data_IF_679685194534
#
_entry.id   IF_679685194534
#
_cell.length_a   1.000
_cell.length_b   1.000
_cell.length_c   1.000
_cell.angle_alpha   90.00
_cell.angle_beta   90.00
_cell.angle_gamma   90.00
#
_symmetry.space_group_name_H-M   'P 1'
#
loop_
_entity.id
_entity.type
_entity.pdbx_description
1 polymer ?
#
# COMPACT_ATOMS: atom_id res chain seq x y z
N UNK A 1 -33.31 47.98 14.23
CA UNK A 1 -33.09 46.70 14.13
C UNK A 1 -32.17 46.62 13.35
N UNK A 2 -32.40 46.51 11.75
CA UNK A 2 -31.80 45.83 10.55
C UNK A 2 -30.37 46.25 10.12
N UNK A 3 -29.64 47.00 10.61
CA UNK A 3 -28.09 47.02 10.61
C UNK A 3 -27.46 46.05 11.67
N UNK A 4 -28.33 45.41 12.47
CA UNK A 4 -27.56 44.35 13.08
C UNK A 4 -27.78 42.77 11.97
N UNK A 5 -29.23 42.68 11.48
CA UNK A 5 -29.73 42.02 10.85
C UNK A 5 -28.80 41.37 10.03
N UNK A 6 -29.12 42.23 9.15
CA UNK A 6 -27.44 42.25 7.56
C UNK A 6 -26.35 42.08 8.08
N UNK A 7 -25.28 42.32 9.04
CA UNK A 7 -24.46 41.94 9.55
C UNK A 7 -24.31 40.36 9.97
N UNK A 8 -25.16 40.09 10.61
CA UNK A 8 -25.28 38.44 11.11
C UNK A 8 -25.64 37.51 9.77
N UNK A 9 -26.44 37.92 8.79
CA UNK A 9 -26.86 37.32 7.46
C UNK A 9 -25.67 37.30 6.59
N UNK A 10 -24.40 38.48 6.48
CA UNK A 10 -23.58 38.34 5.95
C UNK A 10 -22.64 37.59 6.39
N UNK A 11 -22.10 37.62 7.70
CA UNK A 11 -20.80 36.37 8.08
C UNK A 11 -21.87 35.38 8.29
N UNK A 12 -22.95 34.48 8.19
CA UNK A 12 -23.22 32.96 7.78
C UNK A 12 -23.39 33.01 6.44
N UNK A 13 -23.28 33.82 5.28
CA UNK A 13 -23.14 33.88 4.05
C UNK A 13 -21.49 33.65 3.87
N UNK A 14 -21.18 34.37 4.56
CA UNK A 14 -19.22 34.35 4.53
C UNK A 14 -18.55 32.47 4.86
N UNK A 15 -19.28 32.32 6.01
CA UNK A 15 -18.84 31.17 7.06
C UNK A 15 -19.53 29.58 6.26
N UNK A 16 -20.37 30.04 5.20
CA UNK A 16 -20.60 29.17 4.16
C UNK A 16 -19.50 28.78 3.40
N UNK A 17 -19.23 29.82 2.83
CA UNK A 17 -18.68 29.62 1.19
C UNK A 17 -16.65 29.04 1.59
N UNK A 18 -16.44 29.05 3.12
CA UNK A 18 -15.06 28.75 3.71
C UNK A 18 -15.24 26.94 3.28
N UNK A 19 -16.08 26.16 2.99
CA UNK A 19 -15.51 24.93 2.67
C UNK A 19 -15.94 24.12 1.78
N UNK A 20 -15.24 25.12 0.46
CA UNK A 20 -14.28 25.00 -0.92
C UNK A 20 -13.11 24.47 -0.63
N UNK A 21 -14.01 22.73 -0.18
CA UNK A 21 -12.37 21.70 -0.74
C UNK A 21 -12.35 21.40 -2.04
N UNK A 22 -10.86 21.56 -2.19
CA UNK A 22 -10.40 21.53 -3.51
C UNK A 22 -10.42 20.06 -4.31
N UNK A 23 -11.05 20.25 -5.54
CA UNK A 23 -11.70 18.99 -6.39
C UNK A 23 -10.13 18.82 -7.44
N UNK A 24 -9.63 18.14 -6.54
CA UNK A 24 -8.14 16.72 -6.64
C UNK A 24 -9.03 15.79 -6.62
N UNK A 25 -8.47 14.28 -8.17
CA UNK A 25 -9.16 13.42 -8.29
C UNK A 25 -8.79 12.84 -7.26
N UNK A 26 -9.82 11.69 -6.66
CA UNK A 26 -9.46 10.80 -5.58
C UNK A 26 -9.82 9.24 -6.03
N UNK A 27 -8.43 9.24 -5.20
CA UNK A 27 -8.75 7.46 -5.36
C UNK A 27 -9.11 7.18 -4.42
N UNK A 28 -10.50 5.99 -4.74
CA UNK A 28 -11.42 4.93 -3.65
C UNK A 28 -10.74 3.64 -3.68
N UNK A 29 -10.36 3.23 -2.65
CA UNK A 29 -10.03 1.73 -2.34
C UNK A 29 -11.31 0.78 -2.25
N UNK A 30 -11.60 0.40 -3.21
CA UNK A 30 -12.83 -0.36 -3.30
C UNK A 30 -13.06 -1.48 -2.10
N UNK A 31 -13.73 -1.24 -1.15
CA UNK A 31 -13.67 -2.54 0.24
C UNK A 31 -12.89 -2.01 1.33
N UNK A 32 -12.24 -0.71 0.83
CA UNK A 32 -11.09 -0.59 1.79
C UNK A 32 -9.96 -1.36 2.21
N UNK A 33 -10.26 -1.90 3.79
CA UNK A 33 -9.31 -2.85 4.16
C UNK A 33 -9.42 -4.31 3.99
N UNK A 34 -11.27 -4.79 3.29
CA UNK A 34 -11.17 -5.82 2.73
C UNK A 34 -10.97 -5.95 1.82
N UNK A 35 -10.45 -4.96 0.70
CA UNK A 35 -10.70 -5.14 -0.91
C UNK A 35 -11.95 -5.73 -1.89
N UNK A 36 -11.31 -6.49 -3.15
CA UNK A 36 -12.66 -6.95 -4.27
C UNK A 36 -12.50 -8.42 -3.53
N UNK A 37 -12.97 -8.65 -2.68
CA UNK A 37 -13.44 -10.23 -2.32
C UNK A 37 -15.23 -10.34 -1.94
N UNK A 38 -15.28 -12.00 -2.14
CA UNK A 38 -16.61 -12.08 -1.79
C UNK A 38 -16.90 -11.38 -0.33
N UNK A 39 -18.12 -10.72 -0.02
CA UNK A 39 -17.59 -10.06 1.22
C UNK A 39 -18.88 -10.96 2.24
N UNK A 40 -18.20 -10.89 3.40
CA UNK A 40 -18.85 -11.97 4.76
C UNK A 40 -20.47 -11.12 4.47
N UNK A 41 -21.29 -10.29 4.03
CA UNK A 41 -22.49 -10.05 4.05
C UNK A 41 -22.55 -9.30 2.57
N UNK A 42 -23.97 -9.50 2.17
CA UNK A 42 -24.37 -8.70 0.67
C UNK A 42 -24.59 -7.15 1.07
N UNK A 43 -24.22 -6.62 2.04
CA UNK A 43 -24.33 -5.04 2.43
C UNK A 43 -23.17 -4.37 1.99
N UNK A 44 -22.10 -5.11 2.24
CA UNK A 44 -21.01 -4.45 2.34
C UNK A 44 -20.25 -3.26 1.11
N UNK A 45 -20.60 -3.69 0.10
CA UNK A 45 -20.22 -2.54 -0.71
C UNK A 45 -21.08 -1.82 -1.03
N UNK A 46 -22.68 -1.71 -1.24
CA UNK A 46 -23.68 -1.21 -0.88
C UNK A 46 -23.09 0.11 0.07
N UNK A 47 -22.90 -0.07 1.60
CA UNK A 47 -22.61 0.81 2.58
C UNK A 47 -21.06 1.38 2.80
N UNK A 48 -20.16 0.87 2.03
CA UNK A 48 -19.19 1.57 1.46
C UNK A 48 -18.87 2.67 0.71
N UNK A 49 -19.90 2.01 -0.26
CA UNK A 49 -20.48 3.27 -1.86
C UNK A 49 -21.21 4.23 -0.88
N UNK A 50 -22.43 3.61 0.05
CA UNK A 50 -23.02 5.14 0.80
C UNK A 50 -22.42 6.20 1.40
N UNK A 51 -21.33 6.04 2.20
CA UNK A 51 -20.40 6.81 2.73
C UNK A 51 -19.44 7.53 1.58
N UNK A 52 -20.15 7.85 1.19
CA UNK A 52 -18.95 8.32 -0.30
C UNK A 52 -19.41 9.50 -1.62
N UNK A 53 -18.67 10.17 -2.12
CA UNK A 53 -19.44 10.73 -2.92
C UNK A 53 -18.63 10.81 -4.46
N UNK A 54 -18.56 10.04 -5.29
CA UNK A 54 -17.87 10.22 -6.30
C UNK A 54 -18.22 11.24 -7.93
N UNK A 55 -17.48 11.92 -8.43
CA UNK A 55 -17.28 12.88 -9.30
C UNK A 55 -16.31 12.22 -10.54
N UNK A 56 -16.77 13.23 -11.35
CA UNK A 56 -15.94 12.59 -12.52
C UNK A 56 -14.85 13.25 -13.08
N UNK A 57 -13.99 12.13 -13.06
CA UNK A 57 -12.27 12.08 -13.08
C UNK A 57 -11.58 10.97 -11.84
N UNK A 58 -12.66 10.86 -10.99
CA UNK A 58 -12.51 10.49 -9.60
C UNK A 58 -11.62 9.36 -10.00
N UNK A 59 -10.98 7.87 -9.48
CA UNK A 59 -10.45 6.69 -9.73
C UNK A 59 -11.47 5.46 -8.21
N UNK A 60 -11.58 4.56 -9.01
CA UNK A 60 -11.82 3.20 -8.29
C UNK A 60 -10.73 2.00 -8.33
N UNK A 61 -9.83 1.95 -7.10
CA UNK A 61 -8.99 1.13 -7.49
C UNK A 61 -9.44 -0.24 -6.44
N UNK A 62 -9.84 -1.32 -6.91
CA UNK A 62 -9.93 -2.53 -6.15
C UNK A 62 -8.51 -3.51 -6.62
N UNK A 63 -8.79 -3.87 -5.22
CA UNK A 63 -7.74 -4.45 -4.90
C UNK A 63 -8.14 -6.54 -4.36
N UNK A 64 -7.80 -7.34 -5.02
CA UNK A 64 -7.93 -8.20 -5.37
C UNK A 64 -6.54 -9.54 -5.40
N UNK A 65 -7.27 -10.75 -5.32
CA UNK A 65 -6.17 -11.70 -5.97
C UNK A 65 -5.90 -12.21 -7.20
N UNK A 66 -5.18 -11.62 -8.09
CA UNK A 66 -5.14 -12.92 -9.52
C UNK A 66 -5.34 -14.05 -9.88
N UNK A 67 -7.01 -14.17 -10.90
CA UNK A 67 -7.10 -15.30 -10.99
C UNK A 67 -8.43 -16.09 -9.80
N UNK A 68 -8.69 -15.55 -9.06
CA UNK A 68 -9.33 -15.63 -7.70
C UNK A 68 -10.41 -14.41 -8.14
N UNK A 69 -10.38 -13.55 -8.35
CA UNK A 69 -11.28 -12.25 -8.71
C UNK A 69 -10.91 -11.46 -9.73
N UNK A 70 -12.08 -11.09 -10.53
CA UNK A 70 -12.25 -10.10 -11.68
C UNK A 70 -12.44 -8.81 -11.08
N UNK A 71 -12.53 -7.45 -11.90
CA UNK A 71 -13.64 -6.62 -11.88
C UNK A 71 -14.27 -6.23 -13.36
N UNK A 72 -15.52 -6.46 -13.34
CA UNK A 72 -16.51 -6.25 -14.55
C UNK A 72 -17.67 -5.22 -14.50
N UNK A 73 -16.84 -4.50 -15.57
CA UNK A 73 -18.07 -3.34 -15.73
C UNK A 73 -19.42 -3.48 -16.24
N UNK A 74 -20.43 -3.44 -15.99
CA UNK A 74 -21.71 -3.44 -16.72
C UNK A 74 -23.00 -3.09 -16.69
N UNK A 75 -23.63 -3.46 -17.42
CA UNK A 75 -25.06 -2.43 -17.36
C UNK A 75 -26.09 -3.00 -16.30
N UNK A 76 -26.76 -1.96 -15.65
CA UNK A 76 -27.52 -2.62 -14.96
C UNK A 76 -28.48 -3.83 -14.51
N UNK A 77 -29.25 -3.95 -15.74
CA UNK A 77 -29.77 -5.69 -15.80
C UNK A 77 -28.66 -6.92 -15.60
N UNK A 78 -27.48 -6.29 -16.04
CA UNK A 78 -26.01 -7.68 -15.63
C UNK A 78 -26.14 -7.71 -14.49
N UNK A 79 -25.66 -6.56 -14.05
CA UNK A 79 -26.04 -6.47 -12.16
C UNK A 79 -26.75 -6.87 -11.70
N UNK A 80 -28.01 -6.13 -11.91
CA UNK A 80 -29.11 -7.18 -11.01
C UNK A 80 -29.44 -8.64 -11.11
N UNK A 81 -28.98 -8.93 -12.21
CA UNK A 81 -29.18 -10.65 -12.82
C UNK A 81 -27.43 -10.99 -11.98
N UNK A 82 -26.59 -10.58 -12.22
CA UNK A 82 -24.88 -11.31 -11.85
C UNK A 82 -24.36 -11.76 -12.98
N UNK A 83 -24.83 -10.81 -14.48
CA UNK A 83 -24.54 -11.58 -15.63
C UNK A 83 -22.81 -10.97 -16.09
N UNK A 84 -22.16 -11.77 -15.87
CA UNK A 84 -20.65 -10.61 -16.80
C UNK A 84 -20.52 -10.81 -18.02
N UNK A 85 -21.81 -11.48 -18.58
CA UNK A 85 -21.76 -11.55 -19.81
C UNK A 85 -21.65 -10.50 -21.34
N UNK A 86 -20.68 -9.85 -22.04
CA UNK A 86 -20.89 -8.49 -22.66
C UNK A 86 -20.47 -7.52 -21.72
N UNK A 87 -19.41 -7.39 -21.44
CA UNK A 87 -18.77 -6.47 -20.47
C UNK A 87 -18.62 -4.60 -20.97
N UNK A 88 -18.53 -3.99 -20.39
CA UNK A 88 -18.10 -2.56 -21.29
C UNK A 88 -16.95 -2.66 -20.90
N UNK A 89 -16.58 -2.97 -19.92
CA UNK A 89 -14.16 -3.14 -19.58
C UNK A 89 -14.50 -4.00 -18.83
N UNK A 90 -13.74 -4.83 -18.42
CA UNK A 90 -12.91 -6.32 -17.46
C UNK A 90 -12.11 -5.84 -17.41
N UNK A 91 -11.23 -6.47 -16.22
CA UNK A 91 -9.94 -6.29 -15.40
C UNK A 91 -9.69 -7.49 -14.97
N UNK A 92 -8.85 -8.49 -15.31
CA UNK A 92 -8.19 -9.72 -14.85
C UNK A 92 -7.26 -9.68 -13.57
N UNK A 93 -6.75 -8.77 -13.38
CA UNK A 93 -5.27 -8.29 -12.80
C UNK A 93 -5.21 -7.48 -11.56
N UNK A 94 -4.86 -7.36 -10.64
CA UNK A 94 -4.72 -6.71 -9.86
C UNK A 94 -3.57 -5.79 -9.41
N UNK A 95 -3.60 -4.11 -8.93
CA UNK A 95 -4.45 -3.51 -8.75
C UNK A 95 -5.51 -3.18 -9.78
N UNK A 96 -6.99 -3.10 -9.92
CA UNK A 96 -7.80 -2.59 -11.02
C UNK A 96 -7.87 -1.51 -11.08
N UNK A 97 -7.49 -0.22 -11.86
CA UNK A 97 -7.78 1.38 -11.20
C UNK A 97 -8.63 1.61 -12.27
N UNK A 98 -9.98 2.25 -12.00
CA UNK A 98 -11.14 2.73 -13.03
C UNK A 98 -11.18 3.68 -13.06
N UNK A 99 -11.27 4.76 -13.92
CA UNK A 99 -10.99 6.31 -14.13
C UNK A 99 -12.55 6.43 -14.47
N UNK A 100 -13.59 7.23 -13.59
CA UNK A 100 -15.06 7.06 -13.16
C UNK A 100 -14.63 8.89 -14.54
N UNK A 101 -15.14 8.89 -15.91
CA UNK A 101 -15.14 9.60 -16.86
C UNK A 101 -16.47 10.17 -17.35
N UNK A 102 -17.67 9.42 -16.92
CA UNK A 102 -18.28 9.94 -17.17
C UNK A 102 -19.99 9.61 -15.14
N UNK A 103 -21.14 10.33 -16.12
CA UNK A 103 -21.55 10.93 -14.86
C UNK A 103 -22.84 9.89 -15.10
N UNK A 104 -23.40 9.60 -13.59
CA UNK A 104 -24.53 8.90 -13.87
C UNK A 104 -24.48 7.42 -13.30
N UNK A 105 -25.17 6.56 -13.14
CA UNK A 105 -24.87 5.15 -12.17
C UNK A 105 -23.75 4.60 -12.52
N UNK A 106 -23.07 3.81 -12.25
CA UNK A 106 -21.60 2.76 -12.83
C UNK A 106 -21.94 1.49 -11.98
N UNK A 107 -22.06 0.17 -13.00
CA UNK A 107 -22.25 -1.00 -11.77
C UNK A 107 -20.56 -1.87 -11.96
N UNK A 108 -20.28 -2.58 -10.98
CA UNK A 108 -19.34 -3.28 -11.08
C UNK A 108 -19.85 -4.99 -10.55
N UNK A 109 -19.23 -6.14 -10.95
CA UNK A 109 -19.26 -7.23 -10.83
C UNK A 109 -17.76 -8.06 -10.14
N UNK A 110 -18.06 -8.83 -9.75
CA UNK A 110 -17.27 -9.84 -9.92
C UNK A 110 -17.84 -11.06 -11.04
N UNK A 111 -17.34 -11.34 -12.36
CA UNK A 111 -17.75 -12.42 -12.81
C UNK A 111 -17.54 -13.65 -12.93
N UNK A 112 -16.95 -14.45 -11.89
CA UNK A 112 -16.83 -15.61 -11.43
C UNK A 112 -18.13 -16.30 -10.87
N UNK A 113 -18.14 -17.55 -11.13
CA UNK A 113 -19.17 -18.39 -10.61
C UNK A 113 -19.56 -17.99 -9.49
N UNK A 114 -20.58 -17.64 -9.24
CA UNK A 114 -21.45 -16.96 -7.72
C UNK A 114 -20.96 -16.25 -6.88
N UNK A 115 -20.04 -15.55 -7.33
CA UNK A 115 -19.27 -14.29 -6.87
C UNK A 115 -20.48 -12.81 -6.17
N UNK A 116 -20.74 -12.69 -8.00
CA UNK A 116 -21.68 -11.29 -7.69
C UNK A 116 -23.06 -12.38 -6.67
N UNK A 117 -23.32 -12.94 -6.94
CA UNK A 117 -24.34 -13.43 -6.15
C UNK A 117 -24.31 -13.68 -4.41
N UNK A 118 -22.76 -13.76 -4.03
CA UNK A 118 -22.80 -13.94 -2.49
C UNK A 118 -22.45 -12.70 -2.35
N UNK A 119 -22.32 -11.73 -3.33
CA UNK A 119 -22.59 -9.94 -3.08
C UNK A 119 -21.00 -9.45 -3.51
N UNK A 120 -20.20 -9.69 -3.84
CA UNK A 120 -19.02 -9.17 -4.84
C UNK A 120 -19.59 -8.64 -6.10
N UNK A 121 -20.53 -7.32 -5.74
CA UNK A 121 -20.94 -6.58 -6.74
C UNK A 121 -20.99 -4.58 -5.83
N UNK A 122 -21.10 -3.91 -6.68
CA UNK A 122 -20.57 -2.68 -6.17
C UNK A 122 -21.89 -1.76 -7.36
N UNK A 123 -22.34 -1.15 -6.65
CA UNK A 123 -22.93 0.28 -7.78
C UNK A 123 -22.49 1.55 -7.00
N UNK A 124 -22.16 2.82 -7.63
CA UNK A 124 -21.80 3.85 -7.67
C UNK A 124 -22.74 4.87 -8.56
N UNK A 125 -22.90 6.11 -7.58
CA UNK A 125 -23.43 7.18 -8.50
C UNK A 125 -23.07 8.29 -8.81
N UNK A 126 -22.20 8.88 -9.86
CA UNK A 126 -21.41 9.58 -10.24
C UNK A 126 -22.13 11.46 -10.66
N UNK A 127 -21.56 12.15 -9.83
CA UNK A 127 -22.07 13.38 -10.17
C UNK A 127 -20.87 14.29 -10.82
N UNK A 128 -21.33 15.08 -11.47
CA UNK A 128 -20.41 16.03 -12.65
C UNK A 128 -18.96 16.38 -11.62
N UNK A 129 -17.84 16.16 -11.93
CA UNK A 129 -16.57 17.19 -11.39
C UNK A 129 -17.20 18.71 -11.16
N UNK A 130 -17.01 19.49 -10.11
CA UNK A 130 -17.45 20.28 -9.84
C UNK A 130 -16.65 21.45 -10.32
N UNK A 131 -17.42 22.12 -11.69
CA UNK A 131 -16.74 23.15 -12.67
C UNK A 131 -17.01 24.21 -11.58
N UNK A 132 -15.53 24.93 -11.09
CA UNK A 132 -16.25 26.42 -11.14
C UNK A 132 -16.63 26.93 -12.12
N UNK A 133 -17.12 27.72 -12.21
CA UNK A 133 -17.94 28.37 -13.70
C UNK A 133 -16.46 29.36 -14.13
N UNK A 134 -16.18 29.02 -15.08
CA UNK A 134 -15.39 29.10 -16.27
C UNK A 134 -15.90 30.78 -16.71
N UNK A 135 -15.35 31.83 -16.49
CA UNK A 135 -15.63 32.93 -16.87
C UNK A 135 -16.64 33.03 -18.30
N UNK A 136 -17.42 33.46 -18.71
CA UNK A 136 -18.59 32.57 -20.01
C UNK A 136 -17.99 33.12 -21.36
N UNK A 137 -17.99 33.03 -22.08
CA UNK A 137 -17.59 33.35 -23.64
C UNK A 137 -18.33 33.92 -23.97
N UNK A 138 -18.26 35.27 -24.13
CA UNK A 138 -19.19 36.60 -24.36
C UNK A 138 -19.16 36.53 -25.80
N UNK A 139 -20.22 35.96 -26.69
CA UNK A 139 -20.43 35.47 -27.81
C UNK A 139 -20.73 37.28 -28.40
N UNK A 140 -20.05 37.94 -28.98
CA UNK A 140 -20.45 38.85 -29.68
C UNK A 140 -21.31 39.43 -31.40
N UNK A 141 -22.18 40.18 -30.67
CA UNK A 141 -23.01 40.56 -32.16
C UNK A 141 -23.02 41.98 -32.43
N UNK A 142 -23.26 42.61 -33.00
CA UNK A 142 -22.80 43.69 -33.30
C UNK A 142 -24.52 44.52 -33.42
N UNK A 143 -24.38 45.99 -32.76
CA UNK A 143 -25.54 46.65 -32.54
C UNK A 143 -24.88 48.11 -32.64
N UNK A 144 -25.56 49.57 -32.74
CA UNK A 144 -24.66 50.46 -33.21
C UNK A 144 -24.80 51.65 -32.30
N UNK A 145 -23.60 52.19 -32.77
CA UNK A 145 -23.48 54.04 -32.34
C UNK A 145 -23.50 55.25 -33.32
N UNK A 146 -23.38 56.23 -33.16
CA UNK A 146 -23.17 56.98 -31.17
C UNK A 146 -24.92 58.30 -31.21
N UNK A 147 -24.77 58.71 -29.93
CA UNK A 147 -24.93 60.42 -29.85
C UNK A 147 -24.47 60.16 -28.36
N UNK A 148 -23.57 61.36 -28.23
CA UNK A 148 -22.85 62.17 -27.20
C UNK A 148 -22.86 62.33 -25.82
N UNK A 149 -22.31 61.87 -24.75
CA UNK A 149 -22.12 62.66 -23.89
C UNK A 149 -21.27 63.37 -23.16
N UNK A 150 -21.54 64.37 -22.38
CA UNK A 150 -20.34 65.44 -22.06
C UNK A 150 -19.08 65.38 -21.91
N UNK A 151 -17.83 66.05 -22.24
CA UNK A 151 -16.10 65.80 -22.28
C UNK A 151 -15.96 66.68 -20.60
N UNK A 152 -15.48 65.45 -19.69
CA UNK A 152 -15.15 65.50 -18.63
C UNK A 152 -13.49 65.94 -18.91
N UNK A 153 -12.85 66.83 -18.27
CA UNK A 153 -11.62 67.04 -18.24
C UNK A 153 -10.37 65.94 -17.28
N UNK A 154 -9.24 65.74 -18.09
CA UNK A 154 -8.18 64.22 -17.76
C UNK A 154 -7.65 65.12 -16.98
N UNK A 155 -7.57 63.96 -15.81
CA UNK A 155 -6.93 64.03 -14.60
C UNK A 155 -5.89 63.99 -14.97
N UNK A 156 -4.93 64.80 -13.70
CA UNK A 156 -3.15 65.17 -13.98
C UNK A 156 -2.60 63.67 -13.23
N UNK A 157 -1.47 63.44 -14.15
CA UNK A 157 -1.01 61.92 -13.70
C UNK A 157 0.13 61.63 -13.02
N UNK A 158 0.09 60.65 -12.08
CA UNK A 158 0.74 60.52 -10.58
C UNK A 158 2.16 60.78 -10.76
N UNK A 159 2.61 61.20 -10.04
CA UNK A 159 4.21 61.17 -9.95
C UNK A 159 4.83 59.97 -9.54
N UNK A 160 6.33 59.30 -10.06
CA UNK A 160 6.78 58.34 -9.74
C UNK A 160 7.14 57.77 -8.31
N UNK A 161 6.39 56.61 -7.67
CA UNK A 161 6.91 56.07 -6.32
C UNK A 161 8.30 56.02 -6.61
N UNK A 162 8.44 56.67 -4.92
CA UNK A 162 10.57 55.49 -4.19
C UNK A 162 10.20 54.05 -4.49
N UNK A 163 11.37 53.32 -4.89
CA UNK A 163 11.71 52.05 -4.62
C UNK A 163 11.32 51.38 -3.32
N UNK A 164 10.40 50.37 -3.62
CA UNK A 164 10.02 49.89 -2.83
C UNK A 164 11.33 48.77 -2.27
N UNK A 165 11.40 48.77 -0.60
CA UNK A 165 12.39 47.57 -0.65
C UNK A 165 12.21 46.10 -0.56
N UNK A 166 13.36 45.43 -1.32
CA UNK A 166 13.11 44.06 -1.56
C UNK A 166 12.69 43.65 -0.62
N UNK A 167 11.66 42.44 -1.25
CA UNK A 167 10.97 41.31 -0.48
C UNK A 167 11.97 40.88 0.71
N UNK A 168 11.64 40.44 1.79
CA UNK A 168 12.31 39.76 2.74
C UNK A 168 12.00 37.94 2.11
N UNK A 169 13.52 37.56 2.44
CA UNK A 169 13.31 36.18 1.86
C UNK A 169 11.99 35.31 2.69
N UNK A 170 10.92 34.84 1.79
CA UNK A 170 10.49 34.27 1.82
C UNK A 170 10.37 32.54 2.96
N UNK A 171 9.83 32.64 4.47
CA UNK A 171 10.14 31.69 4.98
C UNK A 171 9.14 30.46 4.56
N UNK A 172 10.09 28.90 4.33
CA UNK A 172 9.57 28.11 3.57
C UNK A 172 8.14 27.30 4.45
N UNK A 173 7.33 27.82 3.22
CA UNK A 173 5.78 26.84 3.34
C UNK A 173 6.09 25.58 4.17
N UNK A 174 5.33 24.90 4.90
CA UNK A 174 6.02 23.49 5.29
C UNK A 174 5.61 22.59 4.59
N UNK A 175 5.95 21.49 3.70
CA UNK A 175 5.65 20.74 2.85
C UNK A 175 4.58 19.85 3.31
N UNK A 176 3.61 19.41 2.22
CA UNK A 176 2.67 18.58 2.50
C UNK A 176 3.10 17.58 3.35
N UNK A 177 2.59 17.22 5.32
CA UNK A 177 2.99 16.07 5.71
C UNK A 177 2.22 15.13 4.98
N UNK A 178 2.52 13.93 4.11
CA UNK A 178 2.01 12.75 3.71
C UNK A 178 1.21 12.03 5.05
N UNK A 179 -0.26 11.98 4.49
CA UNK A 179 -0.72 10.74 5.67
C UNK A 179 -0.11 9.20 5.40
N UNK A 180 -0.02 8.41 6.30
CA UNK A 180 -0.10 6.81 6.70
C UNK A 180 0.16 6.36 5.67
N UNK A 181 0.71 5.06 4.37
CA UNK A 181 1.36 4.72 3.34
C UNK A 181 0.44 3.43 3.94
N UNK A 182 -0.49 3.01 3.65
CA UNK A 182 -0.89 1.49 3.25
C UNK A 182 -0.28 0.37 2.29
N UNK A 183 0.59 -0.55 3.00
CA UNK A 183 1.43 -1.37 1.94
C UNK A 183 0.64 -2.67 1.71
N UNK A 184 0.43 -3.57 0.53
CA UNK A 184 0.08 -4.88 0.39
C UNK A 184 1.12 -5.76 0.20
N UNK A 185 1.32 -6.40 1.38
CA UNK A 185 2.61 -7.32 1.53
C UNK A 185 2.44 -8.75 0.82
N UNK A 186 3.56 -8.53 -0.23
CA UNK A 186 4.00 -9.23 -1.36
C UNK A 186 2.70 -8.77 -2.46
N UNK A 187 2.42 -7.60 -2.37
CA UNK A 187 1.45 -6.89 -3.75
C UNK A 187 0.30 -7.69 -4.13
N UNK A 188 0.34 -8.16 -5.31
CA UNK A 188 -0.42 -9.43 -5.65
C UNK A 188 -0.37 -10.61 -5.76
N UNK A 189 0.67 -11.29 -4.86
CA UNK A 189 0.85 -12.24 -4.32
C UNK A 189 0.27 -12.73 -3.21
N UNK A 190 0.07 -11.33 -2.89
CA UNK A 190 -0.58 -11.64 -0.53
C UNK A 190 0.39 -12.35 -0.01
N UNK A 191 -0.01 -12.53 1.17
CA UNK A 191 0.82 -13.37 2.16
C UNK A 191 0.47 -14.93 1.96
N UNK A 192 1.38 -15.52 1.26
CA UNK A 192 1.38 -16.80 0.97
C UNK A 192 2.47 -18.00 0.79
N UNK A 193 2.85 -19.26 1.00
CA UNK A 193 4.38 -19.53 0.73
C UNK A 193 5.17 -19.22 -0.79
N UNK A 194 6.48 -18.95 -1.05
CA UNK A 194 6.84 -18.19 -2.40
C UNK A 194 6.80 -19.59 -2.81
N UNK A 195 6.54 -19.84 -4.12
CA UNK A 195 6.74 -20.37 -5.35
C UNK A 195 8.24 -20.58 -6.09
N UNK A 196 8.54 -19.45 -6.05
CA UNK A 196 9.82 -18.91 -6.84
C UNK A 196 10.98 -18.42 -5.48
N UNK A 197 10.95 -19.34 -4.81
CA UNK A 197 11.97 -19.16 -3.67
C UNK A 197 11.88 -17.85 -2.81
N UNK A 198 12.69 -18.81 -1.46
CA UNK A 198 12.63 -17.98 -0.11
C UNK A 198 12.48 -16.14 -0.06
N UNK A 199 13.04 -15.42 -1.08
CA UNK A 199 13.06 -14.24 -1.16
C UNK A 199 12.35 -13.12 -1.01
N UNK A 200 10.67 -13.90 -1.76
CA UNK A 200 10.13 -12.98 -2.81
C UNK A 200 9.55 -11.69 -1.63
N UNK A 201 9.15 -11.87 -0.52
CA UNK A 201 8.99 -10.37 0.65
C UNK A 201 10.01 -9.74 0.84
N UNK A 202 11.53 -10.02 0.88
CA UNK A 202 12.50 -9.25 0.85
C UNK A 202 13.13 -8.47 -0.33
N UNK A 203 12.66 -9.23 -1.43
CA UNK A 203 12.57 -8.41 -3.03
C UNK A 203 11.54 -7.42 -2.76
N UNK A 204 10.29 -7.72 -2.22
CA UNK A 204 9.11 -6.86 -2.26
C UNK A 204 9.23 -5.81 -1.33
N UNK A 205 10.10 -5.71 -0.34
CA UNK A 205 10.80 -4.46 0.55
C UNK A 205 11.79 -3.76 0.55
N UNK A 206 12.46 -4.12 -0.49
CA UNK A 206 13.78 -3.29 -0.65
C UNK A 206 13.16 -1.90 -1.46
N UNK A 207 12.18 -1.96 -1.84
CA UNK A 207 12.31 -0.71 -2.49
C UNK A 207 11.10 0.15 -2.10
N UNK A 208 10.67 -0.06 -0.75
CA UNK A 208 9.42 0.45 -0.01
C UNK A 208 10.30 1.16 1.29
N UNK A 209 9.89 2.63 1.85
CA UNK A 209 10.31 3.27 2.66
C UNK A 209 9.27 3.34 3.91
N UNK A 210 9.14 2.25 4.64
CA UNK A 210 8.56 2.11 5.60
C UNK A 210 8.11 3.18 6.86
N UNK A 211 7.49 3.99 7.44
CA UNK A 211 7.27 4.89 8.95
C UNK A 211 6.58 5.06 9.82
N UNK A 212 7.02 5.43 10.82
CA UNK A 212 5.87 5.12 12.10
C UNK A 212 4.87 5.86 11.57
N UNK A 213 3.44 5.04 11.36
CA UNK A 213 2.02 5.66 11.01
C UNK A 213 1.66 4.32 10.02
N UNK A 214 2.41 4.15 9.63
CA UNK A 214 2.32 3.29 7.85
C UNK A 214 1.90 2.00 8.41
N UNK A 215 0.72 1.23 7.41
CA UNK A 215 -0.30 -0.08 7.45
C UNK A 215 0.33 -1.33 6.53
N UNK A 216 0.88 -2.15 7.62
CA UNK A 216 0.86 -3.54 6.43
C UNK A 216 0.00 -4.18 6.24
N UNK A 217 -0.43 -4.51 4.87
CA UNK A 217 -1.93 -5.51 5.38
C UNK A 217 -1.63 -6.78 4.14
N UNK A 218 -1.87 -7.81 5.53
CA UNK A 218 -1.12 -9.25 4.60
C UNK A 218 -2.91 -10.47 4.44
N UNK A 219 -2.63 -10.20 2.78
CA UNK A 219 -3.68 -10.89 2.40
C UNK A 219 -3.66 -11.97 2.46
N UNK A 220 -4.33 -12.92 3.00
CA UNK A 220 -4.49 -14.18 3.31
C UNK A 220 -5.45 -15.50 3.58
N UNK A 221 -5.59 -16.53 3.18
CA UNK A 221 -6.98 -16.94 3.86
C UNK A 221 -7.18 -17.48 5.00
N UNK A 222 -8.12 -17.14 6.18
CA UNK A 222 -8.41 -18.04 7.51
C UNK A 222 -7.73 -19.26 7.34
N UNK A 223 -7.42 -19.63 8.20
CA UNK A 223 -6.72 -20.90 8.43
C UNK A 223 -6.30 -21.86 7.54
N UNK A 224 -5.18 -21.24 6.55
CA UNK A 224 -4.58 -21.98 5.88
C UNK A 224 -2.82 -20.84 6.03
N UNK A 225 -3.15 -19.66 6.42
CA UNK A 225 -2.02 -18.75 7.08
C UNK A 225 -2.38 -17.98 7.88
N UNK A 226 -1.49 -17.50 9.06
CA UNK A 226 -1.55 -16.82 10.05
C UNK A 226 -0.44 -15.96 9.63
N UNK A 227 -0.16 -14.46 10.73
CA UNK A 227 1.13 -13.40 11.03
C UNK A 227 1.22 -13.34 11.93
N UNK A 228 2.69 -13.93 12.47
CA UNK A 228 3.02 -13.68 13.87
C UNK A 228 4.22 -12.60 13.49
N UNK A 229 3.85 -12.04 14.54
CA UNK A 229 4.94 -10.72 14.13
C UNK A 229 6.14 -11.51 15.60
N UNK A 230 7.29 -11.49 15.37
CA UNK A 230 8.39 -12.14 16.36
C UNK A 230 9.90 -11.06 16.20
N UNK A 231 10.82 -11.79 17.14
CA UNK A 231 11.82 -11.08 17.73
C UNK A 231 12.93 -11.30 16.14
N UNK A 232 13.91 -10.85 16.33
CA UNK A 232 15.26 -10.88 15.87
C UNK A 232 15.40 -11.79 15.64
N UNK A 233 15.79 -12.63 16.99
CA UNK A 233 16.22 -14.40 17.36
C UNK A 233 15.66 -15.08 16.97
N UNK A 234 14.20 -14.77 16.78
CA UNK A 234 13.19 -15.68 16.52
C UNK A 234 12.84 -16.21 14.56
N UNK A 235 12.63 -14.97 14.53
CA UNK A 235 12.64 -15.03 12.71
C UNK A 235 13.51 -15.97 11.92
N UNK A 236 14.80 -15.93 11.70
CA UNK A 236 15.54 -16.33 11.73
C UNK A 236 15.47 -18.36 11.48
N UNK A 237 15.26 -18.88 12.65
CA UNK A 237 15.19 -20.47 12.89
C UNK A 237 13.21 -19.79 12.92
N UNK A 238 12.55 -20.06 12.51
CA UNK A 238 11.01 -19.62 11.95
C UNK A 238 10.22 -19.93 13.73
N UNK A 239 10.85 -19.40 14.86
CA UNK A 239 10.60 -19.56 15.73
C UNK A 239 9.33 -19.27 16.06
N UNK A 240 7.93 -20.19 16.33
CA UNK A 240 6.95 -19.65 16.26
C UNK A 240 6.56 -19.49 18.13
N UNK A 241 7.04 -19.69 19.26
CA UNK A 241 7.04 -19.90 20.84
C UNK A 241 7.26 -18.61 20.99
N UNK A 242 6.31 -17.77 21.51
CA UNK A 242 6.00 -16.67 21.84
C UNK A 242 6.06 -15.64 20.93
N UNK A 243 4.96 -15.66 20.32
CA UNK A 243 5.02 -14.33 19.10
C UNK A 243 4.64 -12.53 19.92
N UNK A 244 5.18 -12.14 19.51
CA UNK A 244 5.26 -10.64 20.62
C UNK A 244 3.49 -10.08 19.55
N UNK A 245 3.00 -10.53 18.45
CA UNK A 245 1.31 -10.06 18.08
C UNK A 245 1.49 -11.41 17.05
N UNK A 246 -0.20 -12.02 17.14
CA UNK A 246 -0.46 -13.32 16.32
C UNK A 246 -2.12 -12.86 15.76
N UNK A 247 -1.96 -12.68 14.52
CA UNK A 247 -2.77 -12.74 13.66
C UNK A 247 -3.47 -14.39 13.47
N UNK A 248 -4.50 -14.82 13.00
CA UNK A 248 -5.20 -15.49 12.17
C UNK A 248 -6.38 -15.72 11.61
N UNK A 249 -7.15 -14.56 11.24
CA UNK A 249 -8.06 -14.11 10.21
C UNK A 249 -7.46 -13.13 9.51
N UNK A 250 -7.39 -13.64 8.18
CA UNK A 250 -7.23 -12.74 6.83
C UNK A 250 -8.33 -11.94 6.32
N UNK A 251 -7.79 -11.01 5.88
CA UNK A 251 -7.09 -10.22 5.85
C UNK A 251 -6.61 -9.02 6.91
N UNK A 252 -5.34 -9.64 7.63
CA UNK A 252 -4.72 -8.14 8.64
C UNK A 252 -4.53 -7.25 8.67
N UNK A 253 -4.31 -6.13 9.42
CA UNK A 253 -3.64 -4.72 9.31
C UNK A 253 -3.20 -4.73 10.27
N UNK A 254 -1.33 -4.16 10.07
CA UNK A 254 -0.50 -4.37 11.69
C UNK A 254 -0.34 -2.56 11.33
N UNK A 255 -0.29 -1.71 12.06
CA UNK A 255 -0.36 -0.52 12.03
C UNK A 255 1.23 -0.38 12.54
N UNK A 256 2.12 -0.02 11.89
CA UNK A 256 3.59 -0.05 12.43
C UNK A 256 3.76 0.82 13.37
N UNK A 257 3.92 0.95 14.58
CA UNK A 257 4.09 1.83 15.55
C UNK A 257 5.00 2.63 16.41
N UNK A 258 6.21 2.13 15.74
CA UNK A 258 7.80 1.86 16.95
C UNK A 258 8.50 1.72 15.39
N UNK A 259 9.62 2.88 15.19
CA UNK A 259 11.10 2.82 14.86
C UNK A 259 11.90 1.30 14.93
N UNK A 260 12.73 1.04 13.95
CA UNK A 260 13.16 0.10 14.21
C UNK A 260 12.78 -1.09 12.92
N UNK A 261 13.79 -2.56 13.74
CA UNK A 261 12.86 -3.36 13.00
C UNK A 261 11.78 -4.45 13.69
N UNK A 262 10.93 -4.66 12.02
CA UNK A 262 10.28 -5.12 12.36
C UNK A 262 9.98 -6.77 11.61
N UNK A 263 9.53 -7.81 12.20
CA UNK A 263 9.73 -9.35 11.51
C UNK A 263 8.27 -10.16 11.68
N UNK A 264 7.81 -10.39 10.39
CA UNK A 264 6.49 -11.06 10.55
C UNK A 264 6.89 -12.27 10.08
N UNK A 265 6.51 -13.67 10.53
CA UNK A 265 5.95 -15.21 10.14
C UNK A 265 5.06 -15.44 9.83
N UNK A 266 4.84 -16.69 8.81
CA UNK A 266 3.63 -17.76 8.63
C UNK A 266 4.23 -19.09 9.76
N UNK A 267 3.30 -19.00 11.07
CA UNK A 267 3.53 -19.88 11.77
C UNK A 267 3.05 -21.21 11.46
N UNK A 268 2.00 -21.51 10.35
CA UNK A 268 2.08 -22.64 10.42
C UNK A 268 2.92 -24.01 9.48
N UNK A 269 3.43 -24.62 9.80
CA UNK A 269 4.06 -25.69 10.10
C UNK A 269 4.81 -25.55 8.46
N UNK A 270 5.98 -25.55 8.44
CA UNK A 270 7.53 -25.61 7.36
C UNK A 270 7.21 -24.14 6.49
N UNK A 271 5.94 -23.02 6.38
CA UNK A 271 5.17 -22.13 5.85
C UNK A 271 6.66 -20.84 6.04
N UNK A 272 7.27 -20.75 7.06
CA UNK A 272 8.23 -19.88 7.21
C UNK A 272 9.37 -20.08 6.73
N UNK A 273 9.50 -21.18 6.82
CA UNK A 273 11.02 -22.20 6.42
C UNK A 273 10.91 -22.20 4.48
N UNK A 274 9.99 -22.34 4.28
CA UNK A 274 9.81 -22.05 2.77
C UNK A 274 9.61 -20.63 2.24
N UNK A 275 9.83 -19.93 3.09
CA UNK A 275 9.84 -18.60 2.67
C UNK A 275 8.67 -17.73 2.77
N UNK A 276 7.37 -18.01 3.24
CA UNK A 276 6.63 -16.94 4.20
C UNK A 276 7.16 -16.05 4.74
N UNK A 277 7.78 -15.25 5.02
CA UNK A 277 8.65 -14.27 6.24
C UNK A 277 9.26 -12.80 5.52
N UNK A 278 8.97 -11.92 6.43
CA UNK A 278 8.91 -10.61 5.79
C UNK A 278 9.91 -9.79 7.02
N UNK A 279 10.99 -9.06 6.84
CA UNK A 279 11.48 -8.28 7.62
C UNK A 279 11.50 -6.94 6.98
N UNK A 280 11.60 -5.69 7.53
CA UNK A 280 11.38 -4.35 7.22
C UNK A 280 12.16 -3.36 8.41
N UNK A 281 12.74 -2.25 7.95
CA UNK A 281 12.85 -1.37 8.67
C UNK A 281 11.61 -0.23 9.04
N UNK A 282 11.73 0.04 9.95
CA UNK A 282 10.67 1.22 9.90
C UNK A 282 11.49 2.56 10.44
N UNK A 283 11.73 3.43 9.43
CA UNK A 283 11.89 4.61 10.07
C UNK A 283 10.79 6.05 10.83
N UNK A 284 11.52 6.58 11.36
CA UNK A 284 10.97 7.63 12.45
C UNK A 284 10.18 8.64 11.08
N UNK A 285 8.93 8.54 10.80
CA UNK A 285 8.74 10.15 10.37
C UNK A 285 9.27 11.86 10.61
N UNK A 286 10.11 12.08 9.24
CA UNK A 286 10.59 13.27 10.33
C UNK A 286 9.56 14.22 10.11
N UNK A 287 9.04 14.32 10.95
CA UNK A 287 8.48 16.27 11.24
C UNK A 287 9.74 16.93 11.23
N UNK A 288 9.47 18.20 10.12
CA UNK A 288 10.94 19.01 10.75
C UNK A 288 10.80 19.58 11.97
N UNK A 289 11.27 19.08 13.19
CA UNK A 289 11.67 20.44 13.72
C UNK A 289 12.73 21.40 12.92
N UNK A 290 12.65 22.53 13.11
CA UNK A 290 13.09 23.65 12.73
C UNK A 290 14.69 23.71 13.74
N UNK A 291 15.80 23.63 12.72
CA UNK A 291 16.57 23.56 12.93
C UNK A 291 17.16 24.64 14.25
N UNK A 292 17.39 24.35 15.20
CA UNK A 292 17.29 25.70 16.58
C UNK A 292 18.54 26.34 15.82
N UNK A 293 18.81 27.17 15.82
CA UNK A 293 19.95 28.28 15.17
C UNK A 293 20.89 28.58 16.23
N UNK A 294 21.86 27.73 15.79
CA UNK A 294 23.56 27.42 16.23
C UNK A 294 24.28 29.07 15.67
N UNK A 295 24.03 29.64 17.38
CA UNK A 295 24.43 31.05 17.36
C UNK A 295 26.33 30.63 17.27
N UNK A 296 26.98 31.86 16.72
CA UNK A 296 28.17 31.81 15.98
C UNK A 296 29.13 32.34 17.54
N UNK A 297 30.32 31.97 16.86
CA UNK A 297 31.65 32.87 17.23
C UNK A 297 32.24 32.74 18.96
N UNK A 298 33.62 32.94 19.10
CA UNK A 298 34.55 33.19 18.72
C UNK A 298 35.45 31.90 18.25
N UNK A 299 36.63 32.47 17.57
CA UNK A 299 38.37 31.63 17.88
C UNK A 299 39.24 32.71 17.15
N UNK A 300 40.41 32.52 16.95
CA UNK A 300 41.22 31.98 17.89
C UNK A 300 42.26 32.85 18.81
N UNK A 301 42.94 32.34 19.59
CA UNK A 301 44.35 32.80 19.80
C UNK A 301 45.17 32.16 19.84
N UNK A 302 46.81 32.56 19.67
CA UNK A 302 47.73 31.45 20.00
C UNK A 302 48.98 32.87 21.39
N UNK A 303 49.71 32.67 22.21
CA UNK A 303 50.41 30.93 22.01
C UNK A 303 50.94 30.99 23.46
N UNK A 304 52.38 30.32 24.29
CA UNK A 304 53.47 29.90 23.50
C UNK A 304 54.17 28.99 24.28
N UNK A 305 55.14 28.13 24.15
CA UNK A 305 55.25 27.00 25.42
C UNK A 305 56.20 27.25 26.16
N UNK A 306 57.06 26.67 27.24
CA UNK A 306 57.88 25.47 26.82
C UNK A 306 58.12 24.24 27.07
N UNK A 307 58.90 23.41 26.51
CA UNK A 307 59.71 22.18 26.96
C UNK A 307 60.08 21.54 28.51
N UNK A 308 60.43 20.14 28.36
CA UNK A 308 60.77 18.90 27.26
C UNK A 308 60.99 17.78 28.03
N UNK A 309 60.72 16.49 27.78
CA UNK A 309 61.60 15.38 28.12
C UNK A 309 60.68 14.37 27.38
N UNK A 310 62.23 13.77 26.70
CA UNK A 310 62.21 12.40 25.71
C UNK A 310 63.09 12.00 24.86
N UNK A 311 63.69 10.82 25.89
CA UNK A 311 63.52 9.98 24.63
C UNK A 311 63.98 8.30 25.30
N UNK A 312 63.73 6.95 24.71
CA UNK A 312 64.48 6.34 23.48
C UNK A 312 63.06 5.16 23.27
N UNK A 313 63.14 4.66 22.18
CA UNK A 313 62.72 2.75 22.14
C UNK A 313 64.05 2.09 22.10
N UNK A 314 63.86 0.82 21.97
CA UNK A 314 64.64 -0.28 21.57
C UNK A 314 63.70 -1.25 20.82
N UNK A 315 64.44 -1.94 19.80
CA UNK A 315 63.82 -2.68 19.04
C UNK A 315 64.86 -4.02 18.55
N UNK A 316 64.15 -5.07 18.85
CA UNK A 316 65.18 -6.45 17.76
C UNK A 316 64.76 -7.57 17.48
N UNK A 317 65.08 -8.13 16.47
CA UNK A 317 65.00 -9.43 15.75
C UNK A 317 66.21 -9.51 14.49
N UNK A 318 66.30 -10.57 14.00
CA UNK A 318 66.14 -12.04 13.78
C UNK A 318 67.27 -12.86 14.79
N UNK A 319 67.58 -14.14 14.01
CA UNK A 319 68.02 -14.26 12.68
C UNK A 319 67.46 -15.69 12.48
N UNK A 320 66.87 -16.42 10.80
CA UNK A 320 66.87 -17.20 10.68
C UNK A 320 68.14 -18.38 10.21
N UNK A 321 67.79 -19.55 10.06
CA UNK A 321 68.98 -21.22 9.47
C UNK A 321 68.19 -22.03 8.75
N UNK A 322 69.07 -23.00 8.60
CA UNK A 322 68.23 -23.60 7.33
C UNK A 322 68.68 -25.60 7.14
N UNK A 323 68.31 -26.13 7.51
CA UNK A 323 68.83 -27.36 6.56
C UNK A 323 67.15 -28.46 6.59
N UNK A 324 67.16 -29.16 5.47
CA UNK A 324 66.29 -30.45 5.38
C UNK A 324 67.19 -31.51 5.28
N UNK A 325 66.75 -32.68 4.33
CA UNK A 325 65.76 -33.42 3.95
C UNK A 325 65.09 -34.15 4.49
N UNK A 326 63.85 -35.46 4.11
CA UNK A 326 63.76 -36.79 3.86
C UNK A 326 62.53 -37.00 3.35
N UNK A 327 63.00 -37.42 1.96
CA UNK A 327 61.82 -38.45 1.71
C UNK A 327 62.57 -39.98 1.45
N UNK A 328 61.85 -40.79 1.31
CA UNK A 328 61.20 -41.65 0.31
C UNK A 328 59.75 -42.75 0.82
N UNK A 329 59.30 -43.23 0.54
CA UNK A 329 59.17 -44.20 -1.05
C UNK A 329 57.47 -44.74 -1.06
N UNK A 330 57.30 -44.41 -2.28
CA UNK A 330 56.05 -45.28 -3.53
C UNK A 330 55.93 -46.60 -2.84
N UNK A 331 55.19 -47.54 -3.74
CA UNK A 331 54.43 -47.37 -4.81
C UNK A 331 53.06 -48.39 -4.50
N UNK A 332 51.57 -48.29 -5.37
CA UNK A 332 51.05 -49.54 -6.01
C UNK A 332 50.15 -50.18 -5.60
N UNK A 333 49.06 -50.29 -6.23
CA UNK A 333 47.89 -51.29 -6.09
C UNK A 333 48.81 -52.60 -6.15
N UNK A 334 48.01 -53.85 -6.83
CA UNK A 334 46.73 -53.99 -7.69
C UNK A 334 45.45 -54.62 -7.54
N UNK A 335 44.71 -54.51 -8.38
CA UNK A 335 43.40 -55.32 -8.40
C UNK A 335 43.04 -56.99 -8.48
N UNK A 336 41.87 -57.63 -7.45
CA UNK A 336 41.53 -59.00 -7.74
C UNK A 336 39.96 -58.85 -7.09
N UNK A 337 39.25 -59.68 -8.26
CA UNK A 337 37.52 -59.84 -7.93
C UNK A 337 37.39 -60.42 -6.49
N UNK A 338 36.34 -60.05 -6.37
CA UNK A 338 35.30 -61.50 -6.28
C UNK A 338 33.88 -60.66 -5.71
N UNK A 339 33.08 -60.83 -6.44
CA UNK A 339 31.10 -61.38 -6.65
C UNK A 339 30.81 -61.38 -4.67
N UNK A 340 30.05 -60.74 -4.44
CA UNK A 340 28.40 -60.67 -3.44
C UNK A 340 26.89 -60.24 -4.36
N UNK A 341 26.24 -60.38 -3.97
CA UNK A 341 24.79 -60.47 -4.57
C UNK A 341 24.01 -59.06 -3.89
N UNK A 342 23.52 -58.37 -4.79
CA UNK A 342 22.90 -57.28 -4.49
C UNK A 342 21.15 -57.48 -3.89
N UNK A 343 20.30 -56.65 -3.07
CA UNK A 343 18.71 -56.95 -2.74
C UNK A 343 17.68 -56.30 -4.01
N UNK A 344 16.80 -56.53 -4.01
CA UNK A 344 16.11 -56.12 -5.47
C UNK A 344 15.35 -54.53 -4.86
N UNK A 345 14.50 -53.85 -5.52
CA UNK A 345 13.63 -53.28 -5.28
C UNK A 345 12.31 -53.28 -5.64
N UNK A 346 11.43 -52.98 -4.42
CA UNK A 346 10.34 -53.78 -4.29
C UNK A 346 9.48 -53.00 -5.42
N UNK A 347 7.83 -53.47 -6.58
CA UNK A 347 7.41 -53.02 -6.97
C UNK A 347 5.98 -52.15 -6.93
N UNK A 348 5.62 -51.49 -7.85
CA UNK A 348 4.34 -50.28 -7.45
C UNK A 348 3.01 -51.35 -7.33
N UNK A 349 1.57 -50.99 -7.10
CA UNK A 349 0.70 -50.76 -7.63
C UNK A 349 -0.19 -52.17 -7.06
N UNK A 350 -0.79 -52.14 -6.41
CA UNK A 350 -2.17 -52.62 -5.96
C UNK A 350 -3.63 -51.53 -5.90
N UNK A 351 -4.41 -51.89 -6.92
CA UNK A 351 -5.54 -51.13 -7.84
C UNK A 351 -7.13 -52.11 -6.53
N UNK A 352 -7.37 -50.75 -5.58
CA UNK A 352 -8.83 -51.70 -5.33
C UNK A 352 -9.91 -50.28 -5.24
N UNK A 353 -10.90 -51.06 -5.40
CA UNK A 353 -12.48 -50.49 -5.55
C UNK A 353 -12.81 -49.40 -4.88
N UNK A 354 -13.26 -48.31 -6.05
CA UNK A 354 -14.62 -47.52 -5.97
C UNK A 354 -15.61 -48.46 -5.09
N UNK A 355 -16.60 -47.81 -4.68
CA UNK A 355 -17.37 -48.01 -3.54
C UNK A 355 -18.50 -46.77 -3.11
N UNK A 356 -19.41 -47.21 -3.80
CA UNK A 356 -20.45 -46.13 -3.91
C UNK A 356 -21.15 -46.33 -3.01
N UNK A 357 -21.60 -45.19 -2.16
CA UNK A 357 -23.28 -45.21 -1.57
C UNK A 357 -24.14 -44.51 -1.02
N UNK A 358 -25.36 -44.59 -2.15
CA UNK A 358 -26.21 -44.22 -2.68
C UNK A 358 -26.84 -44.38 -0.97
N UNK A 359 -27.45 -43.02 -0.52
CA UNK A 359 -28.40 -42.69 0.30
C UNK A 359 -29.89 -42.29 0.35
N UNK A 360 -31.25 -42.66 0.06
CA UNK A 360 -32.11 -41.66 0.28
C UNK A 360 -32.77 -40.73 0.94
N UNK A 361 -32.71 -39.68 0.61
CA UNK A 361 -33.65 -38.81 1.54
C UNK A 361 -34.99 -39.25 1.43
N UNK A 362 -36.23 -39.53 2.36
CA UNK A 362 -36.91 -40.05 2.50
C UNK A 362 -38.06 -38.56 2.60
N UNK A 363 -38.86 -37.97 1.84
CA UNK A 363 -39.48 -36.44 1.91
C UNK A 363 -41.10 -37.73 3.19
N UNK A 364 -41.26 -37.24 3.90
CA UNK A 364 -42.22 -36.39 5.02
C UNK A 364 -42.71 -35.56 5.31
N UNK A 365 -43.97 -34.80 4.55
CA UNK A 365 -44.69 -33.73 4.62
C UNK A 365 -45.92 -34.48 5.58
N UNK A 366 -46.27 -33.61 6.71
CA UNK A 366 -47.45 -34.02 7.49
C UNK A 366 -47.75 -32.57 7.70
N UNK A 367 -48.79 -32.04 7.97
CA UNK A 367 -49.43 -30.39 8.00
C UNK A 367 -50.39 -29.99 9.17
N UNK A 368 -50.12 -28.54 9.36
CA UNK A 368 -51.30 -28.35 11.07
C UNK A 368 -51.01 -29.45 12.27
N UNK A 369 -51.28 -28.95 13.16
CA UNK A 369 -51.82 -27.52 13.51
C UNK A 369 -51.14 -26.70 14.66
N UNK A 370 -51.42 -25.62 14.90
CA UNK A 370 -52.54 -24.38 14.34
C UNK A 370 -52.04 -23.74 13.21
#
# INVERSE_FOLDING_TARGET
>A
MEKRLNIVFIATLAIAALFQSSLAQRDYVVGDALGWVIPPGSSTYPTWAANRTFAVGDTLVFNFINGAHDVTKVTRANYDSCNGGNPLLMFSNSPANVTLNETGSHYFICAFSGHCSAGQKLAINVSASGSSPAPQPSTAAPQPSPRPQPTIPPAPSPSPMPSTPAPAPQGVSPAPVSGPTTYTVGDTSGWVVPTNGSSMYQTWANDKNFMVGDILVFNYVTGTHDVLEVSRAAYQPCNVTNPISNWTTGPTRVTLRTPGDHYYICGVPGHCSAGQRLAINVSTSSTATPPSSSSPSPSPSMATPPSSSSPSPSSATPPSSTNGPSSPTNPSSPAGDNNATPPAPGTSAASLASASLSATFVSLIVVFFM
#
